data_IF_495900617718
#
_entry.id   IF_495900617718
#
_cell.length_a   1.000
_cell.length_b   1.000
_cell.length_c   1.000
_cell.angle_alpha   90.00
_cell.angle_beta   90.00
_cell.angle_gamma   90.00
#
_symmetry.space_group_name_H-M   'P 1'
#
loop_
_entity.id
_entity.type
_entity.pdbx_description
1 polymer ?
#
# COMPACT_ATOMS: atom_id res chain seq x y z
N UNK A 1 -6.29 -30.49 -9.19
CA UNK A 1 -6.20 -29.43 -8.30
C UNK A 1 -5.78 -28.67 -8.84
N UNK A 2 -6.39 -27.90 -9.51
CA UNK A 2 -6.31 -26.87 -10.76
C UNK A 2 -5.68 -25.64 -9.85
N UNK A 3 -4.40 -25.30 -10.14
CA UNK A 3 -3.55 -24.32 -10.56
C UNK A 3 -4.25 -22.67 -10.49
N UNK A 4 -4.11 -22.03 -8.97
CA UNK A 4 -4.91 -20.80 -8.86
C UNK A 4 -3.58 -19.70 -9.74
N UNK A 5 -4.03 -20.02 -11.32
CA UNK A 5 -2.79 -18.79 -11.44
C UNK A 5 -2.88 -17.43 -10.82
N UNK A 6 -1.46 -16.81 -10.19
CA UNK A 6 -1.02 -15.80 -9.75
C UNK A 6 -2.37 -14.62 -11.07
N UNK A 7 -3.12 -14.71 -10.01
CA UNK A 7 -3.91 -13.47 -11.52
C UNK A 7 -3.70 -11.96 -11.00
N UNK A 8 -3.10 -11.82 -9.95
CA UNK A 8 -2.26 -10.61 -9.82
C UNK A 8 -1.54 -9.86 -10.47
N UNK A 9 -2.83 -8.20 -11.26
CA UNK A 9 -2.01 -7.46 -11.37
C UNK A 9 -1.17 -6.50 -11.07
N UNK A 10 -0.04 -6.54 -10.90
CA UNK A 10 0.97 -5.31 -10.17
C UNK A 10 0.06 -3.67 -10.90
N UNK A 11 -0.28 -3.11 -10.41
CA UNK A 11 -0.61 -1.43 -10.23
C UNK A 11 0.95 -0.72 -10.98
N UNK A 12 0.21 -0.12 -11.68
CA UNK A 12 0.93 0.96 -12.48
C UNK A 12 2.39 0.25 -13.25
N UNK A 13 2.49 -1.19 -13.29
CA UNK A 13 3.77 -1.78 -13.79
C UNK A 13 4.21 -1.26 -14.85
N UNK A 14 4.02 -0.90 -15.89
CA UNK A 14 4.76 -0.27 -16.74
C UNK A 14 5.14 0.96 -16.76
N UNK A 15 4.60 1.65 -15.94
CA UNK A 15 5.15 3.13 -15.65
C UNK A 15 5.94 3.23 -14.63
N UNK A 16 6.04 2.27 -13.97
CA UNK A 16 7.04 2.01 -12.47
C UNK A 16 8.49 1.50 -13.36
N UNK A 17 8.53 0.34 -14.20
CA UNK A 17 9.49 -0.46 -14.46
C UNK A 17 9.62 1.46 -15.55
N UNK A 18 9.17 1.70 -16.51
CA UNK A 18 9.55 3.19 -17.26
C UNK A 18 10.71 3.95 -16.20
N UNK A 19 9.88 4.30 -15.36
CA UNK A 19 10.28 5.22 -14.35
C UNK A 19 11.95 4.73 -13.61
N UNK A 20 11.71 3.56 -13.36
CA UNK A 20 12.53 2.65 -12.92
C UNK A 20 14.47 2.40 -13.99
N UNK A 21 13.83 2.38 -15.20
CA UNK A 21 14.99 2.21 -16.02
C UNK A 21 15.56 1.14 -16.21
N UNK A 22 15.16 0.34 -16.02
CA UNK A 22 15.67 -1.14 -15.76
C UNK A 22 16.80 -1.14 -16.82
N UNK A 23 17.98 -1.55 -16.34
CA UNK A 23 19.02 -1.97 -16.92
C UNK A 23 19.40 -3.76 -17.04
N UNK A 24 20.03 -4.76 -17.79
CA UNK A 24 20.79 -5.42 -17.68
C UNK A 24 22.09 -5.48 -16.83
N UNK A 25 21.98 -6.37 -15.75
CA UNK A 25 23.30 -6.55 -14.93
C UNK A 25 23.22 -5.33 -13.57
N UNK A 26 21.71 -4.79 -13.47
CA UNK A 26 21.63 -3.84 -12.68
C UNK A 26 21.07 -4.29 -11.38
N UNK A 27 21.43 -4.01 -9.94
CA UNK A 27 20.98 -4.27 -8.81
C UNK A 27 19.78 -3.08 -8.58
N UNK A 28 18.59 -4.28 -8.45
CA UNK A 28 17.23 -3.51 -8.34
C UNK A 28 16.64 -3.92 -6.43
N UNK A 29 15.94 -3.23 -5.95
CA UNK A 29 15.30 -3.06 -4.61
C UNK A 29 13.98 -2.73 -5.16
N UNK A 30 12.97 -4.32 -4.75
CA UNK A 30 11.44 -4.05 -4.49
C UNK A 30 11.09 -4.01 -2.55
N UNK A 31 10.78 -2.79 -1.99
CA UNK A 31 11.10 -2.58 -1.08
C UNK A 31 9.05 -2.93 -0.39
N UNK A 32 8.50 -3.85 -1.33
CA UNK A 32 7.27 -4.29 -1.03
C UNK A 32 7.06 -5.48 -1.55
N UNK A 33 7.63 -6.61 -1.54
CA UNK A 33 7.49 -7.44 -2.93
C UNK A 33 6.66 -8.05 -2.85
N UNK A 34 5.52 -7.96 -1.61
CA UNK A 34 3.85 -9.03 -1.98
C UNK A 34 3.84 -10.16 -2.93
N UNK A 35 3.54 -9.90 -3.54
CA UNK A 35 3.86 -11.24 -4.53
C UNK A 35 4.50 -11.38 -5.69
N UNK A 36 5.60 -10.60 -5.62
CA UNK A 36 6.59 -10.68 -6.50
C UNK A 36 6.67 -9.79 -7.81
N UNK A 37 5.26 -9.79 -8.08
CA UNK A 37 4.49 -8.86 -9.48
C UNK A 37 5.42 -8.28 -9.99
N UNK A 38 5.81 -6.75 -9.30
CA UNK A 38 6.96 -6.25 -10.47
C UNK A 38 8.57 -6.64 -10.20
N UNK A 39 8.56 -6.89 -9.08
CA UNK A 39 9.58 -7.83 -9.35
C UNK A 39 10.26 -8.92 -9.91
N UNK A 40 9.34 -9.45 -10.23
CA UNK A 40 8.89 -10.20 -11.69
C UNK A 40 9.19 -9.92 -13.27
N UNK A 41 8.98 -8.96 -13.32
CA UNK A 41 9.15 -7.78 -14.38
C UNK A 41 10.54 -7.46 -14.09
N UNK A 42 11.44 -6.82 -13.53
CA UNK A 42 12.15 -6.47 -13.24
C UNK A 42 13.10 -7.43 -13.30
N UNK A 43 13.14 -8.34 -12.60
CA UNK A 43 13.78 -9.84 -13.09
C UNK A 43 14.23 -9.82 -14.09
N UNK A 44 13.17 -10.43 -15.54
CA UNK A 44 12.81 -10.57 -16.59
C UNK A 44 14.39 -9.33 -17.11
N UNK A 45 14.16 -8.27 -16.56
CA UNK A 45 14.90 -7.34 -17.28
C UNK A 45 16.43 -7.36 -17.01
N UNK A 46 16.65 -7.59 -15.83
CA UNK A 46 18.19 -7.18 -15.15
C UNK A 46 19.05 -8.50 -15.89
N UNK A 47 18.39 -9.33 -16.24
CA UNK A 47 18.93 -10.94 -16.35
C UNK A 47 20.18 -11.23 -15.25
N UNK A 48 20.62 -12.59 -15.73
CA UNK A 48 21.24 -13.45 -14.72
C UNK A 48 23.21 -12.36 -14.60
N UNK A 49 22.83 -11.30 -14.51
CA UNK A 49 24.40 -10.54 -14.54
C UNK A 49 23.80 -9.70 -13.26
N UNK A 50 22.74 -9.41 -13.41
CA UNK A 50 21.92 -8.48 -12.07
C UNK A 50 21.25 -8.93 -11.18
N UNK A 51 21.05 -8.45 -10.01
CA UNK A 51 20.77 -8.71 -8.10
C UNK A 51 18.91 -7.81 -8.44
N UNK A 52 18.42 -8.78 -7.74
CA UNK A 52 17.10 -8.30 -7.29
C UNK A 52 16.86 -8.49 -5.60
N UNK A 53 16.67 -7.59 -4.73
CA UNK A 53 16.65 -7.60 -3.60
C UNK A 53 15.03 -7.36 -3.25
N UNK A 54 14.21 -7.80 -2.79
CA UNK A 54 13.06 -7.68 -2.08
C UNK A 54 12.84 -7.99 -0.47
N UNK A 55 11.69 -6.84 -0.39
CA UNK A 55 11.71 -6.66 1.45
C UNK A 55 10.45 -7.28 1.72
N UNK A 56 10.28 -7.85 2.62
CA UNK A 56 8.48 -7.93 2.79
C UNK A 56 8.42 -7.96 4.47
N UNK A 57 7.50 -7.61 5.39
CA UNK A 57 7.19 -7.71 6.52
C UNK A 57 6.51 -8.98 6.70
N UNK A 58 5.41 -9.65 5.25
CA UNK A 58 4.90 -10.39 5.54
C UNK A 58 5.93 -12.15 5.02
N UNK A 59 5.81 -13.43 6.65
CA UNK A 59 6.73 -14.07 5.63
C UNK A 59 5.93 -15.34 4.87
N UNK A 60 4.43 -14.30 4.90
CA UNK A 60 3.95 -15.48 3.75
C UNK A 60 3.80 -15.21 2.36
N UNK A 61 3.59 -13.56 2.14
CA UNK A 61 4.36 -12.88 0.84
C UNK A 61 5.20 -13.62 0.14
N UNK A 62 6.76 -13.23 1.18
CA UNK A 62 8.00 -13.92 0.86
C UNK A 62 7.99 -15.11 0.18
N UNK A 63 6.72 -16.47 0.61
CA UNK A 63 7.33 -17.64 0.03
C UNK A 63 6.64 -17.54 -0.76
N UNK A 64 5.47 -16.78 -0.95
CA UNK A 64 4.72 -16.95 -2.27
C UNK A 64 5.34 -16.57 -3.47
N UNK A 65 6.39 -15.09 -3.40
CA UNK A 65 7.26 -14.15 -4.14
C UNK A 65 8.33 -15.75 -4.09
N UNK A 66 8.59 -16.38 -3.46
CA UNK A 66 9.81 -17.20 -3.86
C UNK A 66 9.35 -18.13 -4.69
N UNK A 67 8.72 -18.13 -4.56
CA UNK A 67 7.58 -19.61 -5.39
C UNK A 67 7.90 -19.29 -6.81
N UNK A 68 7.25 -17.79 -7.25
CA UNK A 68 6.92 -17.17 -8.38
C UNK A 68 8.44 -17.06 -8.99
N UNK A 69 9.26 -16.40 -8.27
CA UNK A 69 10.46 -16.22 -8.65
C UNK A 69 11.04 -17.10 -8.70
N UNK A 70 11.42 -18.17 -8.10
CA UNK A 70 12.37 -18.91 -8.80
C UNK A 70 11.83 -19.98 -9.70
N UNK A 71 10.83 -19.93 -10.75
CA UNK A 71 10.14 -20.17 -11.33
C UNK A 71 10.37 -19.55 -12.97
N UNK A 72 11.62 -19.14 -13.40
CA UNK A 72 11.71 -17.98 -15.36
C UNK A 72 10.48 -19.01 -15.93
N UNK A 73 10.47 -18.24 -17.08
CA UNK A 73 9.77 -18.55 -17.86
C UNK A 73 11.23 -18.94 -18.64
N UNK A 74 10.70 -20.63 -19.55
CA UNK A 74 11.71 -21.40 -20.48
C UNK A 74 12.91 -20.90 -21.39
N UNK A 75 12.12 -19.59 -21.65
CA UNK A 75 13.65 -18.68 -22.26
C UNK A 75 13.88 -17.72 -22.26
N UNK A 76 14.07 -17.45 -20.76
CA UNK A 76 14.79 -17.33 -19.55
C UNK A 76 15.70 -18.13 -18.46
N UNK A 77 15.54 -19.30 -18.46
CA UNK A 77 16.35 -20.58 -18.22
C UNK A 77 17.90 -20.11 -18.52
N UNK A 78 18.71 -19.98 -17.10
CA UNK A 78 20.25 -19.28 -17.21
C UNK A 78 20.10 -17.77 -17.51
N UNK A 79 19.17 -16.98 -17.94
CA UNK A 79 19.35 -15.89 -17.98
C UNK A 79 18.30 -15.03 -16.76
N UNK A 80 18.52 -15.37 -15.72
CA UNK A 80 17.55 -15.22 -14.47
C UNK A 80 18.46 -15.01 -13.28
N UNK A 81 18.43 -13.61 -12.95
CA UNK A 81 19.08 -13.07 -11.54
C UNK A 81 19.67 -13.75 -10.71
N UNK A 82 20.42 -13.23 -9.61
CA UNK A 82 20.13 -13.54 -8.40
C UNK A 82 19.15 -12.67 -7.49
N UNK A 83 18.50 -13.67 -6.83
CA UNK A 83 17.73 -13.04 -6.00
C UNK A 83 17.39 -13.17 -4.54
N UNK A 84 17.32 -12.16 -3.49
CA UNK A 84 17.93 -11.96 -2.19
C UNK A 84 16.16 -11.72 -1.65
N UNK A 85 16.05 -12.37 -0.50
CA UNK A 85 14.93 -11.99 0.06
C UNK A 85 15.30 -11.86 1.50
N UNK A 86 14.73 -10.61 1.80
CA UNK A 86 14.89 -9.71 3.18
C UNK A 86 13.60 -10.02 3.77
N UNK A 87 13.16 -10.45 5.27
CA UNK A 87 11.91 -10.42 5.84
C UNK A 87 12.20 -9.35 6.48
N UNK A 88 11.54 -8.14 6.56
CA UNK A 88 11.38 -7.04 7.79
C UNK A 88 10.44 -6.06 6.56
N UNK A 89 10.51 -4.81 7.92
CA UNK A 89 10.59 -3.52 6.91
C UNK A 89 11.67 -2.80 6.58
N UNK A 90 11.24 -2.21 5.11
CA UNK A 90 11.84 -1.62 4.15
C UNK A 90 12.33 -0.40 5.00
N UNK A 91 11.65 -0.14 6.26
CA UNK A 91 12.63 0.83 7.01
C UNK A 91 14.35 0.61 7.26
N UNK A 92 14.91 -0.24 7.03
CA UNK A 92 16.01 -0.31 7.68
C UNK A 92 17.04 -0.74 6.00
N UNK A 93 16.48 -0.48 5.05
CA UNK A 93 16.97 0.02 3.82
C UNK A 93 18.39 0.22 3.68
N UNK A 94 18.89 1.24 4.54
CA UNK A 94 20.12 1.98 4.75
C UNK A 94 21.31 0.69 5.91
N UNK A 95 20.78 0.16 6.43
CA UNK A 95 21.24 -0.17 7.49
C UNK A 95 22.01 -1.75 6.60
N UNK A 96 20.88 -2.26 6.15
CA UNK A 96 21.08 -3.63 5.16
C UNK A 96 21.79 -3.56 3.90
N UNK A 97 21.48 -2.60 3.36
CA UNK A 97 22.28 -2.54 1.84
C UNK A 97 23.49 -1.51 2.33
N UNK A 98 24.66 -1.80 1.30
CA UNK A 98 25.69 -0.54 0.91
C UNK A 98 25.62 0.38 0.32
N UNK A 99 26.09 2.10 0.66
CA UNK A 99 25.69 3.13 0.38
C UNK A 99 26.10 2.88 -1.44
N UNK A 100 25.62 3.70 -2.16
CA UNK A 100 25.27 3.91 -3.10
C UNK A 100 25.54 2.31 -4.13
N UNK A 101 24.82 1.44 -3.72
CA UNK A 101 25.15 -0.27 -4.77
C UNK A 101 23.92 -0.19 -5.06
N UNK A 102 22.56 0.55 -5.30
CA UNK A 102 21.24 0.13 -6.10
C UNK A 102 21.36 0.81 -6.91
N UNK A 103 21.07 0.37 -8.45
CA UNK A 103 20.58 1.52 -9.37
C UNK A 103 19.10 1.58 -9.34
N UNK A 104 18.21 1.38 -8.28
CA UNK A 104 16.95 1.60 -8.71
C UNK A 104 16.09 0.81 -7.09
N UNK A 105 15.19 1.62 -6.88
CA UNK A 105 14.26 1.40 -5.39
C UNK A 105 12.72 1.72 -6.04
N UNK A 106 12.02 0.36 -5.91
CA UNK A 106 10.73 0.86 -6.16
C UNK A 106 10.45 0.35 -4.48
N UNK A 107 8.61 0.91 -4.41
CA UNK A 107 7.89 0.47 -3.34
C UNK A 107 6.30 0.60 -4.14
N UNK A 108 5.70 -0.56 -3.91
CA UNK A 108 4.34 -0.64 -3.97
C UNK A 108 3.84 -0.50 -2.57
N UNK A 109 3.66 0.38 -1.86
CA UNK A 109 2.81 0.69 -0.67
C UNK A 109 1.52 -0.17 -0.71
N UNK A 110 1.01 -0.07 0.58
CA UNK A 110 -0.34 -0.24 1.65
C UNK A 110 -0.14 -1.66 1.55
N UNK A 111 -1.36 -2.79 1.23
CA UNK A 111 -1.70 -3.92 1.64
C UNK A 111 -1.76 -5.18 0.69
N UNK A 112 -1.27 -5.92 0.53
CA UNK A 112 -1.23 -7.22 -0.52
C UNK A 112 -2.74 -7.52 -0.84
N UNK A 113 -2.93 -7.76 -2.16
CA UNK A 113 -3.88 -9.30 -2.63
C UNK A 113 -4.13 -10.64 -1.24
N UNK A 114 -3.23 -10.71 -1.14
CA UNK A 114 -3.36 -12.03 0.02
C UNK A 114 -4.19 -11.57 1.14
N UNK A 115 -3.45 -10.41 1.74
CA UNK A 115 -4.33 -9.75 2.98
C UNK A 115 -4.90 -9.47 3.06
N UNK A 116 -5.78 -8.92 1.69
CA UNK A 116 -7.01 -8.38 1.63
C UNK A 116 -8.22 -9.81 1.63
N UNK A 117 -7.37 -10.85 0.97
CA UNK A 117 -8.91 -11.61 0.79
C UNK A 117 -8.64 -12.80 1.63
N UNK A 118 -7.77 -12.82 2.48
CA UNK A 118 -7.82 -13.86 3.85
C UNK A 118 -8.23 -13.00 5.27
N UNK A 119 -9.91 -13.35 5.46
CA UNK A 119 -10.87 -12.92 6.26
C UNK A 119 -9.58 -13.33 7.63
N UNK A 120 -8.77 -14.15 7.65
CA UNK A 120 -8.49 -14.55 9.42
C UNK A 120 -7.04 -13.66 9.39
N UNK A 121 -6.87 -12.63 8.59
CA UNK A 121 -5.86 -11.50 8.73
C UNK A 121 -6.66 -10.03 9.03
N UNK A 122 -8.09 -9.71 9.14
CA UNK A 122 -8.48 -8.33 9.67
C UNK A 122 -8.53 -7.55 8.57
N UNK A 123 -7.84 -7.95 7.32
CA UNK A 123 -7.35 -6.23 6.79
C UNK A 123 -8.56 -5.66 6.40
N UNK A 124 -9.25 -6.52 5.41
CA UNK A 124 -10.88 -6.23 5.06
C UNK A 124 -12.13 -6.28 6.07
N UNK A 125 -13.36 -6.18 5.45
CA UNK A 125 -14.07 -5.76 6.33
C UNK A 125 -15.29 -6.84 5.17
N UNK A 126 -15.17 -6.87 3.84
CA UNK A 126 -15.79 -7.68 3.39
C UNK A 126 -16.04 -8.65 3.96
N UNK A 127 -15.54 -9.47 4.94
CA UNK A 127 -15.79 -11.03 5.71
C UNK A 127 -15.44 -10.79 6.60
N UNK A 128 -15.91 -11.36 7.57
CA UNK A 128 -15.98 -11.16 8.95
C UNK A 128 -14.50 -11.94 9.78
N UNK A 129 -13.86 -11.96 10.26
CA UNK A 129 -12.48 -12.28 10.34
C UNK A 129 -12.09 -11.13 11.70
N UNK A 130 -11.38 -12.22 12.60
CA UNK A 130 -10.61 -11.51 13.72
C UNK A 130 -10.09 -9.61 13.52
N UNK A 131 -9.57 -9.08 14.47
CA UNK A 131 -9.17 -7.74 14.43
C UNK A 131 -7.54 -7.94 14.68
N UNK A 132 -6.61 -8.51 13.72
CA UNK A 132 -5.88 -9.20 13.89
C UNK A 132 -4.92 -7.19 12.87
N UNK A 133 -4.57 -7.34 11.91
CA UNK A 133 -4.66 -6.20 10.76
C UNK A 133 -2.73 -6.00 10.94
N UNK A 134 -1.74 -6.87 11.02
CA UNK A 134 -0.76 -7.23 11.44
C UNK A 134 -0.01 -7.64 9.98
N UNK A 135 0.92 -7.15 9.37
CA UNK A 135 1.52 -7.29 8.20
C UNK A 135 2.16 -8.56 8.89
N UNK A 136 3.06 -8.13 9.57
CA UNK A 136 3.85 -8.91 10.26
C UNK A 136 3.49 -9.80 11.67
N UNK A 137 2.59 -11.41 11.76
CA UNK A 137 1.99 -11.55 12.22
C UNK A 137 2.53 -12.14 13.85
N UNK A 138 4.10 -12.30 14.08
CA UNK A 138 5.02 -12.31 15.06
C UNK A 138 4.94 -11.01 15.63
N UNK A 139 4.49 -9.53 15.42
CA UNK A 139 5.11 -8.35 16.09
C UNK A 139 4.21 -7.64 15.96
N UNK A 140 4.45 -6.66 17.34
CA UNK A 140 3.28 -5.41 17.73
C UNK A 140 2.22 -5.60 18.05
N UNK A 141 1.31 -4.77 18.02
CA UNK A 141 -0.01 -4.66 19.04
C UNK A 141 -1.02 -5.13 17.64
N UNK A 142 -1.85 -5.84 17.95
CA UNK A 142 -2.72 -6.23 17.08
C UNK A 142 -3.92 -5.09 17.07
N UNK A 143 -4.80 -5.15 15.92
CA UNK A 143 -5.93 -4.10 16.16
C UNK A 143 -7.11 -4.43 16.74
N UNK A 144 -7.08 -5.82 17.62
CA UNK A 144 -8.28 -6.04 18.91
C UNK A 144 -7.47 -5.36 20.01
N UNK A 145 -6.17 -5.06 19.63
CA UNK A 145 -5.42 -4.89 20.91
C UNK A 145 -5.90 -3.06 20.95
N UNK A 146 -5.83 -2.72 20.04
CA UNK A 146 -5.63 -0.76 19.55
C UNK A 146 -7.20 -0.75 20.10
N UNK A 147 -8.20 -1.23 19.69
CA UNK A 147 -9.36 -0.75 19.70
C UNK A 147 -9.82 -1.09 21.39
N UNK A 148 -9.60 -2.14 21.97
CA UNK A 148 -10.08 -2.13 23.03
C UNK A 148 -9.36 -1.77 24.62
N UNK A 149 -7.98 -1.53 24.10
CA UNK A 149 -7.06 -0.99 25.15
C UNK A 149 -6.61 0.20 24.94
N UNK A 150 -6.48 1.34 23.93
CA UNK A 150 -6.05 2.81 23.85
C UNK A 150 -7.12 3.69 24.16
N UNK A 151 -6.82 4.25 24.99
CA UNK A 151 -8.37 5.53 26.11
C UNK A 151 -8.65 6.29 24.50
N UNK A 152 -9.82 6.65 24.88
CA UNK A 152 -10.74 7.55 23.93
C UNK A 152 -10.07 8.45 23.29
N UNK A 153 -9.30 9.52 23.72
CA UNK A 153 -8.65 10.61 23.01
C UNK A 153 -7.46 10.28 22.28
N UNK A 154 -7.00 9.50 22.73
CA UNK A 154 -5.94 8.66 21.84
C UNK A 154 -6.37 7.99 20.43
N UNK A 155 -7.28 7.40 20.77
CA UNK A 155 -7.68 6.66 19.48
C UNK A 155 -8.54 6.98 18.54
N UNK A 156 -9.33 8.96 19.09
CA UNK A 156 -9.85 10.14 18.16
C UNK A 156 -8.18 10.54 17.33
N UNK A 157 -7.64 10.67 18.18
CA UNK A 157 -6.47 11.54 16.78
C UNK A 157 -5.78 10.63 16.33
N UNK A 158 -5.53 9.32 16.55
CA UNK A 158 -5.49 8.32 15.65
C UNK A 158 -6.37 8.52 14.05
N UNK A 159 -7.60 7.70 14.82
CA UNK A 159 -8.82 7.79 13.88
C UNK A 159 -8.27 9.11 12.93
N UNK A 160 -8.62 10.39 13.74
CA UNK A 160 -8.38 11.63 12.71
C UNK A 160 -7.39 11.97 11.89
N UNK A 161 -6.14 11.41 12.71
CA UNK A 161 -4.59 11.46 11.53
C UNK A 161 -4.56 10.41 10.61
N UNK A 162 -4.57 9.48 10.49
CA UNK A 162 -4.32 8.42 9.81
C UNK A 162 -5.62 8.01 9.16
N UNK A 163 -6.96 8.17 8.98
CA UNK A 163 -7.88 8.07 8.36
C UNK A 163 -8.54 9.47 8.09
N UNK A 164 -8.01 10.38 8.44
CA UNK A 164 -8.34 11.66 8.05
C UNK A 164 -9.87 11.76 7.76
N UNK A 165 -10.37 10.85 9.38
CA UNK A 165 -12.03 11.19 9.61
C UNK A 165 -12.24 11.92 10.81
N UNK A 166 -13.43 12.93 9.94
CA UNK A 166 -13.92 14.39 10.80
C UNK A 166 -14.77 13.96 11.75
N UNK A 167 -15.30 12.94 11.64
CA UNK A 167 -15.86 11.95 13.21
C UNK A 167 -15.05 11.48 13.63
N UNK A 168 -13.85 11.32 14.27
CA UNK A 168 -13.22 10.76 14.73
C UNK A 168 -14.13 10.48 16.50
N UNK A 169 -13.73 11.35 16.80
CA UNK A 169 -14.03 11.50 17.97
C UNK A 169 -15.63 10.96 18.69
N UNK A 170 -16.67 10.59 17.56
CA UNK A 170 -17.64 10.06 17.82
C UNK A 170 -17.43 8.57 17.62
N UNK A 171 -16.70 8.54 16.02
CA UNK A 171 -16.48 6.70 16.32
C UNK A 171 -15.47 6.31 17.60
N UNK A 172 -14.92 6.97 17.91
CA UNK A 172 -13.56 6.59 18.85
C UNK A 172 -14.51 6.27 20.21
N UNK A 173 -15.44 7.45 20.72
CA UNK A 173 -16.20 7.59 21.64
C UNK A 173 -17.46 6.06 21.45
N UNK A 174 -17.87 5.50 20.80
CA UNK A 174 -18.69 4.24 19.89
C UNK A 174 -18.28 3.10 20.40
N UNK A 175 -16.66 3.04 20.06
CA UNK A 175 -15.62 1.90 19.83
C UNK A 175 -15.42 1.76 21.84
N UNK A 176 -15.15 2.84 22.43
CA UNK A 176 -14.94 2.72 23.82
C UNK A 176 -16.39 2.07 24.51
N UNK A 177 -17.37 2.68 24.26
CA UNK A 177 -18.63 2.31 25.21
C UNK A 177 -19.12 0.59 24.25
N UNK A 178 -18.44 0.44 23.27
CA UNK A 178 -19.11 -1.23 22.59
C UNK A 178 -17.97 -1.89 23.08
N UNK A 179 -16.73 -2.00 23.85
CA UNK A 179 -15.75 -3.32 24.14
C UNK A 179 -16.45 -4.06 25.29
N UNK A 180 -16.11 -5.28 25.30
CA UNK A 180 -14.71 -5.87 24.22
C UNK A 180 -15.38 -6.16 22.53
N UNK A 181 -14.77 -5.46 21.34
CA UNK A 181 -14.75 -5.64 19.88
C UNK A 181 -13.61 -6.78 19.65
N UNK A 182 -14.28 -7.83 19.01
CA UNK A 182 -13.30 -8.81 18.59
C UNK A 182 -13.31 -9.12 16.66
N UNK A 183 -14.12 -8.55 16.48
CA UNK A 183 -14.45 -8.82 14.78
C UNK A 183 -14.84 -7.93 13.94
N UNK A 184 -14.25 -7.58 12.58
CA UNK A 184 -14.45 -6.76 11.73
C UNK A 184 -15.81 -6.51 12.02
N UNK A 185 -16.56 -7.23 11.67
CA UNK A 185 -17.99 -6.92 11.79
C UNK A 185 -18.29 -6.07 12.68
N UNK A 186 -18.00 -6.73 14.04
CA UNK A 186 -18.53 -6.31 15.00
C UNK A 186 -18.04 -4.67 15.03
N UNK A 187 -16.78 -3.75 15.16
CA UNK A 187 -15.98 -2.73 14.45
C UNK A 187 -16.76 -1.49 13.59
N UNK A 188 -17.58 -2.57 12.25
CA UNK A 188 -17.88 -1.94 11.37
C UNK A 188 -19.10 -1.52 11.59
N UNK A 189 -20.27 -2.27 12.66
CA UNK A 189 -21.48 -2.30 12.84
C UNK A 189 -21.24 -0.91 14.13
N UNK A 190 -20.53 -0.58 14.65
CA UNK A 190 -20.42 0.24 15.65
C UNK A 190 -20.26 1.45 14.89
N UNK A 191 -18.73 1.67 14.07
CA UNK A 191 -18.52 2.45 13.42
C UNK A 191 -19.87 3.28 12.75
N UNK A 192 -20.62 2.32 11.45
CA UNK A 192 -21.91 2.66 10.75
C UNK A 192 -22.73 3.24 11.49
N UNK A 193 -22.70 2.64 13.15
CA UNK A 193 -23.99 3.44 14.08
C UNK A 193 -23.64 4.50 13.99
N UNK A 194 -22.12 5.02 14.56
CA UNK A 194 -21.22 6.70 14.96
C UNK A 194 -21.63 7.30 14.00
N UNK A 195 -21.37 6.95 12.76
CA UNK A 195 -20.93 7.51 11.70
C UNK A 195 -22.03 7.29 10.60
N UNK A 196 -23.15 7.29 10.20
CA UNK A 196 -24.07 6.57 9.30
C UNK A 196 -24.01 7.60 7.79
N UNK A 197 -23.85 7.00 6.67
CA UNK A 197 -23.70 7.41 5.41
C UNK A 197 -25.00 8.54 5.75
N UNK A 198 -25.15 10.02 5.33
CA UNK A 198 -26.15 10.76 4.72
C UNK A 198 -26.66 10.24 3.74
N UNK A 199 -27.23 9.31 3.66
CA UNK A 199 -28.74 9.28 2.63
C UNK A 199 -29.71 10.20 2.96
N UNK A 200 -29.49 11.32 2.44
CA UNK A 200 -30.82 12.07 3.04
C UNK A 200 -31.48 11.46 1.96
N UNK A 201 -32.67 11.39 2.79
CA UNK A 201 -33.98 11.21 1.79
C UNK A 201 -34.93 12.35 1.44
N UNK A 202 -33.97 12.87 0.03
CA UNK A 202 -34.29 14.19 -0.32
C UNK A 202 -36.18 13.93 -0.17
N UNK A 203 -36.91 14.07 1.17
CA UNK A 203 -38.20 14.99 0.87
C UNK A 203 -38.11 16.36 0.82
N UNK A 204 -38.27 16.24 -0.24
CA UNK A 204 -38.81 17.66 -1.01
C UNK A 204 -40.22 17.69 -0.96
N UNK A 205 -40.78 18.91 -0.17
CA UNK A 205 -42.06 19.05 0.25
C UNK A 205 -42.86 19.02 -0.81
N UNK A 206 -42.78 18.67 -2.11
CA UNK A 206 -43.55 18.36 -3.49
C UNK A 206 -43.30 17.60 -3.94
N UNK A 207 -44.46 16.24 -3.63
CA UNK A 207 -45.15 15.21 -4.15
C UNK A 207 -44.59 14.99 -5.56
N UNK A 208 -43.40 15.05 -6.19
CA UNK A 208 -43.39 14.48 -7.55
C UNK A 208 -42.11 13.62 -7.17
N UNK A 209 -42.67 11.77 -7.36
CA UNK A 209 -41.37 10.92 -7.72
C UNK A 209 -40.48 11.17 -8.70
N UNK A 210 -39.41 11.41 -7.88
CA UNK A 210 -38.32 11.28 -8.98
C UNK A 210 -38.00 10.10 -9.11
N UNK A 211 -38.02 9.01 -10.25
CA UNK A 211 -37.51 8.03 -10.33
C UNK A 211 -35.53 8.23 -11.09
N UNK A 212 -35.30 7.13 -10.83
CA UNK A 212 -33.92 7.26 -10.81
C UNK A 212 -33.65 7.67 -13.05
N UNK A 213 -32.66 8.63 -12.93
CA UNK A 213 -32.38 9.61 -14.09
C UNK A 213 -31.34 8.35 -14.95
N UNK A 214 -31.88 7.84 -16.00
CA UNK A 214 -30.80 6.90 -16.33
C UNK A 214 -29.79 7.87 -17.02
N UNK A 215 -28.79 8.41 -16.65
CA UNK A 215 -27.59 8.85 -17.32
C UNK A 215 -26.84 9.61 -16.38
N UNK A 216 -26.76 9.73 -15.28
CA UNK A 216 -25.94 10.64 -14.41
C UNK A 216 -24.70 9.19 -14.17
N UNK A 217 -23.42 9.29 -14.73
CA UNK A 217 -22.25 8.53 -14.14
C UNK A 217 -22.20 9.71 -12.59
N UNK A 218 -22.24 8.73 -11.76
CA UNK A 218 -21.68 9.02 -10.08
C UNK A 218 -20.82 10.16 -9.85
N UNK A 219 -20.12 11.06 -9.70
CA UNK A 219 -19.01 11.54 -9.32
C UNK A 219 -19.18 11.20 -7.57
N UNK A 220 -18.03 9.79 -7.95
CA UNK A 220 -17.46 9.55 -6.43
C UNK A 220 -18.87 8.71 -5.63
N UNK A 221 -18.97 7.93 -5.61
CA UNK A 221 -19.59 7.41 -4.73
C UNK A 221 -19.01 7.26 -2.97
N UNK A 222 -19.97 7.33 -2.09
CA UNK A 222 -19.67 8.05 -0.79
C UNK A 222 -18.81 7.06 -0.02
N UNK A 223 -17.35 7.18 -0.04
CA UNK A 223 -16.44 6.13 1.09
C UNK A 223 -17.29 5.85 2.27
N UNK A 224 -17.46 4.08 2.42
CA UNK A 224 -18.12 3.58 3.49
C UNK A 224 -17.58 3.70 4.71
N UNK A 225 -17.78 4.65 5.63
CA UNK A 225 -16.90 5.05 6.55
C UNK A 225 -16.07 4.53 7.66
N UNK A 226 -16.58 2.90 7.77
CA UNK A 226 -15.56 2.14 8.10
C UNK A 226 -14.00 1.93 7.23
N UNK A 227 -13.56 1.98 6.30
CA UNK A 227 -12.58 2.68 5.17
C UNK A 227 -11.55 2.83 5.86
N UNK A 228 -12.17 4.25 6.29
CA UNK A 228 -11.04 5.80 7.07
C UNK A 228 -10.63 4.93 8.05
N UNK A 229 -11.38 4.37 9.37
CA UNK A 229 -10.99 3.79 10.85
C UNK A 229 -10.27 2.61 10.42
N UNK A 230 -10.73 1.93 9.43
CA UNK A 230 -9.47 0.59 9.62
C UNK A 230 -8.54 0.90 8.79
N UNK A 231 -8.30 1.83 7.29
CA UNK A 231 -7.10 2.01 7.54
C UNK A 231 -6.22 3.16 8.52
N UNK A 232 -7.16 3.74 9.33
CA UNK A 232 -6.25 4.59 10.65
C UNK A 232 -5.91 3.28 11.74
N UNK A 233 -6.46 2.37 11.50
CA UNK A 233 -5.97 1.44 12.72
C UNK A 233 -4.95 0.76 11.95
N UNK A 234 -4.69 0.27 10.92
CA UNK A 234 -3.95 -0.60 10.15
C UNK A 234 -2.88 0.00 10.06
N UNK A 235 -2.57 1.67 9.21
CA UNK A 235 -1.18 2.39 9.92
C UNK A 235 -0.76 2.65 11.04
N UNK A 236 -1.55 2.69 11.78
CA UNK A 236 -0.92 2.68 13.49
C UNK A 236 -0.52 1.07 13.89
N UNK A 237 -1.17 0.16 13.43
CA UNK A 237 -0.72 -1.58 13.80
C UNK A 237 0.45 -1.72 13.40
N UNK A 238 0.70 -1.12 12.08
CA UNK A 238 1.65 -1.64 10.90
C UNK A 238 2.99 -0.76 10.66
N UNK A 239 2.75 0.84 11.56
CA UNK A 239 3.63 1.66 11.86
C UNK A 239 3.96 2.44 10.12
N UNK A 240 3.36 2.31 9.28
CA UNK A 240 3.43 2.32 7.63
C UNK A 240 4.31 3.57 7.33
N UNK A 241 3.10 4.74 7.91
CA UNK A 241 3.95 5.86 7.50
C UNK A 241 5.50 6.68 7.98
N UNK A 242 5.69 5.62 9.18
CA UNK A 242 7.05 5.97 10.09
C UNK A 242 8.09 5.30 8.71
N UNK A 243 7.76 3.97 8.51
CA UNK A 243 8.32 2.81 7.92
C UNK A 243 8.63 3.48 6.61
N UNK A 244 7.37 4.54 5.80
CA UNK A 244 7.78 5.15 4.83
C UNK A 244 8.84 6.80 4.82
N UNK A 245 9.00 6.97 5.82
CA UNK A 245 9.72 8.36 6.06
C UNK A 245 10.79 7.51 6.16
N UNK A 246 11.33 6.48 6.92
CA UNK A 246 12.59 5.88 7.19
C UNK A 246 13.28 5.03 6.29
N UNK A 247 12.49 4.57 4.65
CA UNK A 247 12.71 4.35 3.44
C UNK A 247 12.84 5.27 2.95
N UNK A 248 12.42 6.61 2.68
CA UNK A 248 13.09 8.26 2.19
C UNK A 248 14.06 8.52 2.75
N UNK A 249 14.36 8.67 3.84
CA UNK A 249 15.60 9.06 4.56
C UNK A 249 16.96 8.18 4.09
N UNK A 250 17.10 6.56 4.13
CA UNK A 250 17.32 5.83 3.62
C UNK A 250 18.24 5.88 2.06
N UNK A 251 16.76 5.85 1.35
CA UNK A 251 16.90 5.81 -0.05
C UNK A 251 18.06 6.72 -0.82
N UNK A 252 18.50 7.83 -0.95
CA UNK A 252 19.71 8.32 -1.30
C UNK A 252 20.85 8.18 -1.10
N UNK A 253 21.15 7.45 0.52
CA UNK A 253 22.05 6.75 0.59
C UNK A 253 22.25 5.88 -0.19
N UNK A 254 21.68 4.56 -0.19
CA UNK A 254 21.74 3.43 -1.30
C UNK A 254 21.95 3.26 -2.83
N UNK A 255 21.05 4.42 -3.14
CA UNK A 255 21.19 4.64 -4.37
C UNK A 255 21.87 5.18 -5.04
N UNK A 256 22.88 4.51 -6.22
CA UNK A 256 23.85 5.18 -6.62
C UNK A 256 23.63 6.47 -7.71
N UNK A 257 24.62 7.88 -7.81
CA UNK A 257 24.34 8.56 -8.92
C UNK A 257 23.81 7.81 -10.18
N UNK A 258 22.59 8.66 -10.45
CA UNK A 258 21.45 8.36 -11.43
C UNK A 258 20.92 6.94 -11.36
N UNK A 259 21.10 6.61 -10.07
CA UNK A 259 19.63 5.44 -9.82
C UNK A 259 18.77 6.25 -9.29
N UNK A 260 17.33 5.46 -9.62
CA UNK A 260 16.30 5.92 -9.53
C UNK A 260 15.17 5.37 -8.41
N UNK A 261 14.17 6.29 -7.61
CA UNK A 261 13.35 5.79 -7.01
C UNK A 261 11.97 5.80 -7.72
N UNK A 262 11.12 4.91 -7.30
CA UNK A 262 9.82 4.99 -8.23
C UNK A 262 8.84 4.34 -6.38
N UNK A 263 8.14 5.17 -6.28
CA UNK A 263 7.06 4.87 -5.42
C UNK A 263 5.47 4.93 -5.31
N UNK A 264 5.18 4.36 -5.57
CA UNK A 264 3.46 4.02 -5.54
C UNK A 264 2.50 3.66 -4.17
N UNK A 265 2.03 5.35 -4.11
CA UNK A 265 1.25 5.51 -3.28
C UNK A 265 -0.49 5.40 -3.10
N UNK A 266 -1.38 4.92 -2.36
CA UNK A 266 -2.82 4.66 -2.29
C UNK A 266 -3.48 5.66 -1.50
N UNK A 267 -2.91 6.40 -0.70
CA UNK A 267 -3.88 7.25 0.24
C UNK A 267 -2.72 8.57 0.30
N UNK A 268 -3.65 9.44 0.61
CA UNK A 268 -3.47 11.40 0.72
C UNK A 268 -2.19 11.58 1.44
N UNK A 269 -1.86 10.84 2.90
CA UNK A 269 -1.31 10.84 3.55
C UNK A 269 0.23 10.28 2.98
N UNK A 270 0.19 8.92 2.18
CA UNK A 270 1.46 8.42 1.67
C UNK A 270 1.85 9.32 0.68
N UNK A 271 1.42 9.96 -0.03
CA UNK A 271 1.42 10.60 -1.41
C UNK A 271 1.60 11.93 -0.75
N UNK A 272 1.24 12.25 0.34
CA UNK A 272 1.86 13.79 0.46
C UNK A 272 3.59 13.47 1.03
N UNK A 273 3.88 12.60 2.19
CA UNK A 273 4.80 12.29 2.34
C UNK A 273 6.22 12.01 1.13
N UNK A 274 6.35 11.13 0.24
CA UNK A 274 6.60 10.73 -1.03
C UNK A 274 6.78 12.27 -1.56
N UNK A 275 5.77 13.10 -1.58
CA UNK A 275 6.59 14.32 -2.64
C UNK A 275 6.80 15.36 -2.11
N UNK A 276 6.88 15.04 -0.60
CA UNK A 276 7.01 16.24 0.22
C UNK A 276 8.87 15.67 0.34
N UNK A 277 9.38 14.58 0.72
CA UNK A 277 10.62 14.67 0.85
C UNK A 277 11.29 13.93 -0.53
N UNK A 278 10.32 13.82 -1.93
CA UNK A 278 11.11 13.96 -3.19
C UNK A 278 11.24 15.25 -4.00
N UNK A 279 10.28 16.43 -3.38
CA UNK A 279 10.57 17.83 -3.78
C UNK A 279 12.13 18.73 -2.47
N UNK A 280 11.84 18.37 -1.62
CA UNK A 280 12.27 18.84 -0.60
C UNK A 280 14.72 18.45 -0.92
N UNK A 281 14.62 16.77 -1.13
CA UNK A 281 15.42 16.50 -1.31
C UNK A 281 16.28 16.89 -2.93
N UNK A 282 14.80 17.21 -4.03
CA UNK A 282 15.33 18.22 -4.87
C UNK A 282 15.99 19.48 -4.73
N UNK A 283 15.44 20.60 -3.54
CA UNK A 283 15.96 21.40 -3.37
C UNK A 283 17.41 21.50 -2.40
N UNK A 284 17.70 20.57 -1.80
CA UNK A 284 18.74 19.84 -1.34
C UNK A 284 19.60 19.58 -2.91
N UNK A 285 20.05 19.49 -4.10
CA UNK A 285 20.52 18.62 -4.93
C UNK A 285 20.17 17.45 -4.68
N UNK A 286 20.18 16.89 -3.99
CA UNK A 286 19.86 15.13 -3.95
C UNK A 286 19.29 14.22 -5.07
N UNK A 287 18.24 14.91 -5.43
CA UNK A 287 17.31 14.57 -6.11
C UNK A 287 16.80 15.49 -7.86
N UNK A 288 16.79 14.91 -8.30
CA UNK A 288 16.09 15.33 -9.53
C UNK A 288 14.64 14.43 -9.79
N UNK A 289 13.53 15.35 -9.57
CA UNK A 289 12.13 14.77 -9.82
C UNK A 289 11.58 14.66 -11.32
N UNK A 290 11.39 12.98 -11.30
CA UNK A 290 10.70 12.91 -12.82
C UNK A 290 9.66 13.29 -12.57
N UNK A 291 8.51 13.40 -11.83
CA UNK A 291 7.27 13.62 -11.85
C UNK A 291 6.45 15.01 -11.04
N UNK A 292 6.68 15.53 -11.72
CA UNK A 292 5.90 17.17 -11.38
C UNK A 292 3.95 16.81 -10.85
N UNK A 293 3.55 16.06 -11.10
CA UNK A 293 2.28 15.29 -10.85
C UNK A 293 2.77 14.29 -10.92
N UNK A 294 1.98 13.37 -9.82
CA UNK A 294 1.45 11.81 -9.74
C UNK A 294 1.39 11.77 -11.10
N UNK A 295 1.73 10.03 -11.70
CA UNK A 295 0.68 9.41 -12.12
C UNK A 295 0.08 8.36 -12.03
N UNK A 296 -0.98 8.56 -12.80
CA UNK A 296 -2.38 7.79 -11.98
C UNK A 296 -3.09 6.44 -12.96
N UNK A 297 -3.10 5.67 -12.55
CA UNK A 297 -4.07 4.33 -13.80
C UNK A 297 -4.78 4.89 -14.63
N UNK A 298 -4.66 4.59 -15.91
CA UNK A 298 -5.81 4.64 -16.87
C UNK A 298 -6.92 4.42 -16.20
N UNK A 299 -8.03 4.39 -17.34
CA UNK A 299 -9.41 4.08 -16.94
C UNK A 299 -9.40 2.29 -17.38
N UNK A 300 -8.79 1.87 -18.51
CA UNK A 300 -8.18 0.62 -19.08
C UNK A 300 -7.93 -0.09 -18.02
N UNK A 301 -6.80 0.48 -16.70
CA UNK A 301 -6.05 -0.38 -16.34
C UNK A 301 -6.97 -0.76 -14.81
N UNK A 302 -7.83 0.62 -14.22
CA UNK A 302 -8.64 1.15 -13.39
C UNK A 302 -10.02 -0.48 -13.65
N UNK A 303 -10.42 -0.39 -14.89
CA UNK A 303 -11.28 -1.72 -15.42
C UNK A 303 -10.75 -3.14 -15.09
N UNK A 304 -9.67 -3.02 -15.40
CA UNK A 304 -8.98 -4.37 -15.07
C UNK A 304 -8.44 -4.75 -14.10
N UNK A 305 -8.25 -3.80 -13.52
CA UNK A 305 -7.82 -3.80 -11.62
C UNK A 305 -8.48 -1.93 -10.67
N UNK A 306 -9.48 -2.57 -10.32
CA UNK A 306 -9.87 -1.76 -9.44
C UNK A 306 -8.98 -0.91 -8.45
N UNK A 307 -8.15 -1.59 -8.24
CA UNK A 307 -7.13 -1.07 -6.87
C UNK A 307 -6.31 -0.05 -7.13
N UNK A 308 -6.01 0.42 -8.39
CA UNK A 308 -5.17 0.34 -9.65
C UNK A 308 -6.18 2.29 -9.17
N UNK A 309 -7.28 2.24 -9.11
CA UNK A 309 -7.96 3.72 -8.92
C UNK A 309 -7.06 4.44 -8.10
N UNK A 310 -6.75 4.27 -7.03
CA UNK A 310 -6.13 5.23 -6.19
C UNK A 310 -4.90 5.55 -6.10
N UNK A 311 -4.06 4.75 -7.26
CA UNK A 311 -2.82 4.80 -7.05
C UNK A 311 -1.90 6.17 -7.86
N UNK A 312 -1.06 6.07 -6.75
CA UNK A 312 0.15 7.70 -7.70
C UNK A 312 1.40 7.23 -7.89
N UNK A 313 2.11 6.92 -8.51
CA UNK A 313 3.23 7.02 -9.11
C UNK A 313 4.06 8.42 -8.84
N UNK A 314 5.03 8.32 -7.85
CA UNK A 314 6.07 9.22 -7.89
C UNK A 314 7.90 9.08 -7.90
N UNK A 315 8.21 9.50 -9.04
CA UNK A 315 9.48 8.53 -9.35
C UNK A 315 10.67 10.00 -9.08
N UNK A 316 11.75 9.84 -8.81
CA UNK A 316 13.68 10.45 -9.15
C UNK A 316 14.49 9.78 -9.33
N UNK A 317 15.42 10.82 -9.71
CA UNK A 317 17.00 9.98 -9.97
C UNK A 317 17.33 10.74 -8.75
N UNK A 318 18.36 9.84 -8.25
CA UNK A 318 19.39 10.56 -7.31
C UNK A 318 20.94 11.32 -8.21
N UNK A 319 21.10 12.74 -8.07
CA UNK A 319 22.15 13.46 -8.57
C UNK A 319 23.62 12.94 -7.81
#
# INVERSE_FOLDING_TARGET
MTEKKFSHIPVLLKETIDFLAVRRGGTYVDATLGLGGHSFEIARRIGHEGTLIGFDKDPAALELARKRLSEPPVELQGDWPEIRYEQGSFAQIGEVLGAGSVDGLMADLGVSSLQLEDASRGFSFQAEGPLDMRMDPLSGMTAEQVVNRIDERTLADLIYEFGEERRSRRIARAIVRARPIRSTKQLVDVISAAAPTMNRPTTGKSGRRWGPQKGQKGRGGEIHPATRTFQAIRIYVNRELDDLKALLEGAPRVLKPGGRVAIISFHSLEDRIVKDALRDGAKAGIYEVLTKKPVTATEEEIDRNPRSRSAKLRAAVRR
#
